data_IF_457084862431
#
_entry.id   IF_457084862431
#
_cell.length_a   1.000
_cell.length_b   1.000
_cell.length_c   1.000
_cell.angle_alpha   90.00
_cell.angle_beta   90.00
_cell.angle_gamma   90.00
#
_symmetry.space_group_name_H-M   'P 1'
#
loop_
_entity.id
_entity.type
_entity.pdbx_description
1 polymer ?
#
# COMPACT_ATOMS: atom_id res chain seq x y z
N UNK A 1 -47.31 44.57 -16.42
CA UNK A 1 -46.65 43.81 -16.55
C UNK A 1 -45.77 43.13 -16.15
N UNK A 2 -45.69 43.05 -14.93
CA UNK A 2 -46.23 41.77 -14.28
C UNK A 2 -45.30 40.44 -14.22
N UNK A 3 -44.76 40.54 -13.16
CA UNK A 3 -44.43 39.05 -12.48
C UNK A 3 -44.09 38.12 -13.29
N UNK A 4 -43.19 37.06 -13.26
CA UNK A 4 -43.36 35.50 -13.28
C UNK A 4 -42.90 34.70 -12.01
N UNK A 5 -43.72 34.00 -11.49
CA UNK A 5 -43.97 33.67 -10.41
C UNK A 5 -43.08 32.32 -10.53
N UNK A 6 -42.30 31.97 -9.30
CA UNK A 6 -41.90 30.75 -8.89
C UNK A 6 -42.90 29.67 -8.91
N UNK A 7 -42.42 28.76 -9.72
CA UNK A 7 -43.31 27.21 -9.28
C UNK A 7 -42.17 26.16 -8.66
N UNK A 8 -41.73 25.90 -7.23
CA UNK A 8 -41.41 24.87 -6.97
C UNK A 8 -42.18 24.06 -6.38
N UNK A 9 -42.52 22.92 -6.81
CA UNK A 9 -43.39 22.10 -6.31
C UNK A 9 -42.92 21.50 -5.08
N UNK A 10 -43.49 21.21 -4.44
CA UNK A 10 -43.92 20.34 -3.06
C UNK A 10 -44.07 18.89 -3.04
N UNK A 11 -43.58 18.00 -3.16
CA UNK A 11 -43.88 16.52 -2.73
C UNK A 11 -42.44 16.12 -2.92
N UNK A 12 -43.20 14.84 -1.34
CA UNK A 12 -41.94 13.60 -0.64
C UNK A 12 -41.41 14.69 0.93
N UNK A 13 -42.40 14.52 1.26
CA UNK A 13 -42.60 14.42 2.38
C UNK A 13 -42.89 12.88 3.05
N UNK A 14 -42.65 12.22 3.65
CA UNK A 14 -43.28 10.59 4.62
C UNK A 14 -42.07 9.50 3.98
N UNK A 15 -41.26 8.92 5.03
CA UNK A 15 -40.79 7.84 5.53
C UNK A 15 -39.71 7.65 6.17
N UNK A 16 -39.75 7.85 7.55
CA UNK A 16 -39.34 7.81 9.23
C UNK A 16 -40.01 6.74 9.31
N UNK A 17 -39.80 5.78 9.53
CA UNK A 17 -39.80 4.90 10.39
C UNK A 17 -38.86 4.55 11.87
N UNK A 18 -39.61 4.84 13.02
CA UNK A 18 -38.82 4.63 14.31
C UNK A 18 -38.30 3.12 14.18
N UNK A 19 -36.79 3.40 13.98
CA UNK A 19 -36.35 1.76 14.72
C UNK A 19 -36.22 1.64 15.70
N UNK A 20 -37.02 0.11 16.09
CA UNK A 20 -37.27 -0.29 17.54
C UNK A 20 -35.96 -0.67 18.38
N UNK A 21 -36.18 -0.60 19.63
CA UNK A 21 -34.89 -0.85 20.22
C UNK A 21 -34.65 -1.70 20.54
N UNK A 22 -33.25 -1.89 20.16
CA UNK A 22 -32.43 -3.74 20.37
C UNK A 22 -32.31 -4.09 21.79
N UNK A 23 -32.91 -5.79 21.69
CA UNK A 23 -32.78 -6.30 22.86
C UNK A 23 -31.18 -6.61 23.30
N UNK A 24 -31.25 -5.99 23.91
CA UNK A 24 -29.77 -6.18 24.93
C UNK A 24 -29.66 -7.75 25.00
N UNK A 25 -28.92 -8.31 24.31
CA UNK A 25 -28.35 -9.82 24.73
C UNK A 25 -27.86 -9.87 25.85
N UNK A 26 -28.13 -10.96 26.56
CA UNK A 26 -27.84 -11.25 28.31
C UNK A 26 -26.58 -11.81 28.31
N UNK A 27 -25.79 -11.86 29.58
CA UNK A 27 -24.30 -12.45 29.72
C UNK A 27 -24.37 -13.42 29.33
N UNK A 28 -24.35 -14.88 28.50
CA UNK A 28 -23.82 -15.93 28.68
C UNK A 28 -22.75 -16.02 29.16
N UNK A 29 -22.69 -17.02 30.39
CA UNK A 29 -21.75 -17.21 30.89
C UNK A 29 -20.82 -18.68 30.32
N UNK A 30 -19.95 -17.80 29.76
CA UNK A 30 -18.53 -18.87 29.36
C UNK A 30 -17.79 -19.95 30.07
N UNK A 31 -18.74 -20.94 30.64
CA UNK A 31 -18.25 -22.23 30.75
C UNK A 31 -17.11 -22.61 30.20
N UNK A 32 -15.90 -22.71 30.77
CA UNK A 32 -14.80 -23.25 30.25
C UNK A 32 -14.20 -24.50 30.17
N UNK A 33 -14.62 -25.33 29.12
CA UNK A 33 -14.22 -26.74 28.36
C UNK A 33 -12.71 -26.68 28.02
N UNK A 34 -12.22 -26.57 29.21
CA UNK A 34 -10.85 -27.27 29.07
C UNK A 34 -10.36 -28.81 28.60
N UNK A 35 -10.46 -29.16 27.36
CA UNK A 35 -9.81 -30.54 27.32
C UNK A 35 -8.71 -31.13 28.35
N UNK A 36 -8.70 -32.30 28.53
CA UNK A 36 -7.21 -32.75 29.48
C UNK A 36 -6.33 -32.99 28.29
N UNK A 37 -5.20 -32.56 29.19
CA UNK A 37 -3.67 -32.74 28.61
C UNK A 37 -3.77 -34.14 28.40
N UNK A 38 -3.77 -34.98 27.72
CA UNK A 38 -3.25 -36.51 27.80
C UNK A 38 -1.55 -36.82 27.08
N UNK A 39 -0.88 -36.56 28.05
CA UNK A 39 0.17 -36.88 28.01
C UNK A 39 1.01 -38.55 27.23
N UNK A 40 0.97 -38.33 26.21
CA UNK A 40 1.10 -39.32 25.33
C UNK A 40 2.46 -39.44 24.87
N UNK A 41 3.69 -40.03 26.10
CA UNK A 41 4.72 -40.66 25.86
C UNK A 41 4.67 -41.72 24.51
N UNK A 42 5.14 -41.41 23.56
CA UNK A 42 5.36 -42.74 22.38
C UNK A 42 7.22 -42.70 22.19
N UNK A 43 7.74 -43.66 22.68
CA UNK A 43 8.67 -44.39 22.65
C UNK A 43 9.17 -44.56 21.08
N UNK A 44 10.80 -43.96 21.06
CA UNK A 44 11.54 -44.28 19.68
C UNK A 44 11.01 -45.54 18.88
N UNK A 45 11.01 -45.26 17.46
CA UNK A 45 11.63 -46.54 16.58
C UNK A 45 12.73 -45.94 15.92
N UNK A 46 14.27 -46.60 16.10
CA UNK A 46 15.27 -46.38 15.57
C UNK A 46 14.81 -47.23 14.25
N UNK A 47 15.23 -46.15 13.09
CA UNK A 47 15.08 -47.02 11.42
C UNK A 47 16.85 -46.71 10.91
N UNK A 48 17.89 -47.61 11.43
CA UNK A 48 18.55 -47.59 10.86
C UNK A 48 18.18 -48.14 8.85
N UNK A 49 18.34 -47.46 7.85
CA UNK A 49 18.43 -48.25 6.48
C UNK A 49 18.75 -46.92 5.43
N UNK A 50 20.13 -46.96 5.22
CA UNK A 50 20.92 -47.26 4.52
C UNK A 50 20.34 -46.53 3.24
N UNK A 51 22.07 -46.40 2.55
CA UNK A 51 22.40 -46.20 0.89
C UNK A 51 22.53 -44.64 0.38
N UNK A 52 23.58 -44.40 0.47
CA UNK A 52 24.08 -43.37 -0.42
C UNK A 52 23.76 -43.87 -1.50
N UNK A 53 22.77 -42.37 -2.54
CA UNK A 53 22.61 -42.95 -3.90
C UNK A 53 23.41 -41.23 -4.27
N UNK A 54 24.96 -41.54 -4.28
CA UNK A 54 25.70 -40.29 -5.31
C UNK A 54 24.60 -40.05 -6.66
N UNK A 55 23.99 -39.53 -7.05
CA UNK A 55 23.34 -38.87 -8.20
C UNK A 55 24.28 -37.70 -8.49
N UNK A 56 25.06 -37.81 -8.92
CA UNK A 56 26.35 -36.33 -9.59
C UNK A 56 24.87 -36.19 -10.48
N UNK A 57 24.29 -35.14 -10.57
CA UNK A 57 23.73 -34.51 -11.61
C UNK A 57 24.78 -33.57 -12.08
N UNK A 58 25.09 -33.79 -13.48
CA UNK A 58 25.74 -32.19 -13.93
C UNK A 58 24.75 -31.51 -14.46
N UNK A 59 24.46 -31.00 -13.01
CA UNK A 59 23.77 -29.32 -12.97
C UNK A 59 24.76 -28.53 -13.70
N UNK A 60 24.71 -28.06 -15.17
CA UNK A 60 25.33 -27.00 -16.29
C UNK A 60 25.40 -25.87 -15.30
N UNK A 61 26.58 -25.17 -15.12
CA UNK A 61 25.94 -23.85 -14.37
C UNK A 61 25.00 -23.03 -15.40
N UNK A 62 24.11 -23.44 -14.54
CA UNK A 62 22.80 -22.10 -15.39
C UNK A 62 23.39 -20.70 -14.74
N UNK A 63 24.32 -20.41 -15.27
CA UNK A 63 24.83 -18.59 -15.01
C UNK A 63 23.08 -17.93 -14.56
N UNK A 64 23.13 -17.96 -13.54
CA UNK A 64 21.94 -16.66 -13.19
C UNK A 64 22.60 -15.90 -14.13
N UNK A 65 22.00 -15.21 -15.56
CA UNK A 65 22.24 -13.79 -15.47
C UNK A 65 21.80 -13.03 -14.56
N UNK A 66 22.40 -12.97 -13.16
CA UNK A 66 22.07 -11.59 -12.60
C UNK A 66 22.04 -10.56 -13.98
N UNK A 67 21.19 -10.19 -14.20
CA UNK A 67 21.18 -8.78 -14.96
C UNK A 67 21.18 -7.77 -13.58
N UNK A 68 22.77 -7.83 -12.93
CA UNK A 68 22.88 -6.92 -12.86
C UNK A 68 23.31 -5.98 -13.44
N UNK A 69 22.09 -4.90 -14.16
CA UNK A 69 22.01 -4.34 -14.96
C UNK A 69 22.12 -2.79 -13.50
N UNK A 70 23.44 -2.59 -13.27
CA UNK A 70 23.96 -1.59 -12.40
C UNK A 70 24.90 -0.61 -13.30
N UNK A 71 24.26 0.89 -13.40
CA UNK A 71 25.14 1.81 -13.94
C UNK A 71 24.76 2.20 -15.43
N UNK A 72 23.59 3.04 -16.07
CA UNK A 72 23.48 4.14 -16.34
C UNK A 72 21.97 4.25 -16.16
N UNK A 73 21.64 5.86 -16.06
CA UNK A 73 20.91 7.01 -15.56
C UNK A 73 19.00 6.25 -15.98
N UNK A 74 18.58 5.04 -16.66
CA UNK A 74 17.47 4.65 -17.34
C UNK A 74 16.52 4.77 -16.72
N UNK A 75 15.31 5.34 -16.77
CA UNK A 75 13.97 5.63 -16.46
C UNK A 75 13.55 4.31 -15.86
N UNK A 76 13.46 4.05 -14.49
CA UNK A 76 12.98 3.17 -13.95
C UNK A 76 11.66 2.57 -13.88
N UNK A 77 10.62 2.88 -15.07
CA UNK A 77 9.79 3.25 -15.72
C UNK A 77 9.77 2.48 -16.97
N UNK A 78 8.99 1.01 -17.29
CA UNK A 78 9.06 0.84 -18.88
C UNK A 78 8.21 1.53 -19.39
N UNK A 79 8.11 1.88 -20.53
CA UNK A 79 7.63 2.50 -21.63
C UNK A 79 5.93 2.41 -21.69
N UNK A 80 5.28 1.27 -21.24
CA UNK A 80 3.89 0.76 -21.16
C UNK A 80 3.21 0.99 -19.84
N UNK A 81 4.21 1.33 -18.56
CA UNK A 81 3.61 1.76 -17.33
C UNK A 81 3.82 3.28 -17.32
N UNK A 82 4.75 3.91 -18.29
CA UNK A 82 4.69 5.43 -18.41
C UNK A 82 3.54 6.08 -19.49
N UNK A 83 3.10 5.25 -20.83
CA UNK A 83 1.77 5.53 -20.75
C UNK A 83 0.72 5.34 -20.44
N UNK A 84 0.50 4.36 -19.58
CA UNK A 84 -0.50 4.14 -19.08
C UNK A 84 -0.81 5.21 -17.89
N UNK A 85 0.26 5.51 -16.97
CA UNK A 85 0.33 6.51 -16.30
C UNK A 85 -0.34 8.01 -16.97
N UNK A 86 0.72 8.68 -18.15
CA UNK A 86 0.39 9.35 -18.88
C UNK A 86 -1.31 9.46 -18.97
N UNK A 87 -1.73 8.79 -19.34
CA UNK A 87 -3.08 8.99 -19.79
C UNK A 87 -4.22 8.80 -18.51
N UNK A 88 -3.62 9.41 -17.82
CA UNK A 88 -4.66 9.68 -16.47
C UNK A 88 -5.40 11.16 -16.51
N UNK A 89 -4.19 12.39 -17.26
CA UNK A 89 -4.05 13.71 -17.32
C UNK A 89 -3.63 14.26 -15.75
N UNK A 90 -3.30 13.43 -14.95
CA UNK A 90 -2.48 14.26 -13.73
C UNK A 90 -1.39 14.18 -13.66
N UNK A 91 -0.48 14.80 -13.16
CA UNK A 91 0.55 14.78 -12.42
C UNK A 91 1.34 13.32 -11.62
N UNK A 92 2.28 12.80 -12.15
CA UNK A 92 2.36 11.46 -11.23
C UNK A 92 4.05 11.48 -10.84
N UNK A 93 3.98 11.07 -9.33
CA UNK A 93 5.07 11.30 -8.95
C UNK A 93 5.56 9.58 -8.50
N UNK A 94 7.04 9.34 -8.63
CA UNK A 94 7.42 8.16 -8.74
C UNK A 94 8.94 8.83 -8.28
N UNK A 95 9.46 7.63 -7.54
CA UNK A 95 10.69 7.83 -6.77
C UNK A 95 12.11 7.59 -7.46
N UNK A 96 12.83 8.20 -7.60
CA UNK A 96 14.33 8.69 -8.49
C UNK A 96 14.62 7.49 -7.52
N UNK A 97 15.01 7.68 -6.32
CA UNK A 97 15.79 6.01 -4.81
C UNK A 97 14.68 5.21 -5.71
N UNK A 98 15.17 3.82 -6.09
CA UNK A 98 14.23 2.34 -5.23
C UNK A 98 15.40 2.20 -4.85
N UNK A 99 15.33 1.47 -3.44
CA UNK A 99 16.14 0.56 -2.54
C UNK A 99 16.69 -1.02 -3.56
N UNK A 100 17.83 -1.06 -3.02
CA UNK A 100 18.62 -2.33 -3.96
C UNK A 100 17.92 -3.67 -4.46
N UNK A 101 17.57 -3.79 -5.00
CA UNK A 101 16.62 -5.25 -5.44
C UNK A 101 15.10 -5.17 -5.60
N UNK A 102 14.66 -3.96 -5.46
CA UNK A 102 13.55 -3.64 -5.42
C UNK A 102 13.39 -3.14 -7.28
N UNK A 103 11.96 -3.73 -7.95
CA UNK A 103 11.64 -3.60 -9.26
C UNK A 103 9.81 -3.43 -9.27
N UNK A 104 9.84 -2.08 -10.18
CA UNK A 104 8.25 -2.02 -10.80
C UNK A 104 7.66 -3.45 -11.14
N UNK A 105 6.87 -3.85 -10.15
CA UNK A 105 6.30 -5.33 -10.14
C UNK A 105 5.09 -5.07 -11.30
N UNK A 106 3.87 -3.98 -10.80
CA UNK A 106 2.91 -3.43 -11.60
C UNK A 106 2.19 -1.93 -11.48
N UNK A 107 1.52 -1.80 -11.99
CA UNK A 107 0.78 -0.98 -12.40
C UNK A 107 -0.56 -0.38 -12.56
N UNK A 108 -1.50 -0.07 -11.52
CA UNK A 108 -3.14 0.22 -11.46
C UNK A 108 -3.08 1.47 -11.77
N UNK A 109 -4.58 1.67 -12.74
CA UNK A 109 -4.57 3.36 -12.88
C UNK A 109 -6.23 3.16 -13.24
N UNK A 110 -6.97 4.61 -12.44
CA UNK A 110 -7.93 4.54 -12.32
C UNK A 110 -8.95 5.71 -13.08
N UNK A 111 -9.17 5.62 -14.29
CA UNK A 111 -9.44 7.26 -14.66
C UNK A 111 -10.63 8.00 -13.92
N UNK A 112 -11.11 9.06 -14.19
CA UNK A 112 -12.35 9.77 -13.54
C UNK A 112 -13.31 9.01 -14.98
N UNK A 113 -14.54 9.28 -14.23
CA UNK A 113 -15.88 8.50 -15.10
C UNK A 113 -16.13 9.12 -15.90
N UNK A 114 -16.57 8.83 -17.06
CA UNK A 114 -17.30 9.18 -18.16
C UNK A 114 -17.85 10.12 -17.57
N UNK A 115 -18.12 11.86 -17.79
CA UNK A 115 -19.10 12.57 -17.21
C UNK A 115 -18.70 13.42 -15.86
N UNK A 116 -17.86 12.80 -15.11
CA UNK A 116 -17.33 13.15 -14.21
C UNK A 116 -16.50 15.01 -13.95
N UNK A 117 -16.86 16.23 -13.31
CA UNK A 117 -16.10 17.48 -13.63
C UNK A 117 -15.04 16.97 -13.17
N UNK A 118 -13.78 17.54 -14.12
CA UNK A 118 -12.53 17.51 -14.00
C UNK A 118 -12.07 18.71 -13.89
N UNK A 119 -11.38 19.36 -12.65
CA UNK A 119 -10.83 20.26 -12.20
C UNK A 119 -9.08 20.79 -12.99
N UNK A 120 -9.08 21.74 -12.92
CA UNK A 120 -7.58 22.10 -13.53
C UNK A 120 -6.32 21.38 -13.21
N UNK A 121 -6.54 20.27 -11.92
CA UNK A 121 -4.93 19.78 -11.98
C UNK A 121 -5.47 18.02 -12.77
N UNK A 122 -6.62 18.09 -13.52
CA UNK A 122 -6.96 16.89 -13.68
C UNK A 122 -8.01 16.15 -13.04
N UNK A 123 -7.78 16.40 -12.00
CA UNK A 123 -8.79 15.98 -10.72
C UNK A 123 -10.44 15.69 -10.20
N UNK A 124 -10.82 14.67 -10.66
CA UNK A 124 -12.71 14.66 -10.13
C UNK A 124 -13.09 14.01 -8.89
N UNK A 125 -13.93 13.87 -8.12
CA UNK A 125 -14.48 13.61 -7.12
C UNK A 125 -13.90 12.39 -6.01
N UNK A 126 -13.65 11.41 -7.30
CA UNK A 126 -13.16 9.96 -7.06
C UNK A 126 -12.42 9.69 -7.65
N UNK A 127 -11.66 10.40 -8.14
CA UNK A 127 -10.20 9.52 -9.21
C UNK A 127 -9.82 11.23 -10.21
N UNK A 128 -8.65 11.04 -10.82
CA UNK A 128 -8.22 9.69 -11.38
C UNK A 128 -7.57 9.00 -10.13
N UNK A 129 -6.98 8.21 -9.78
CA UNK A 129 -6.10 7.24 -9.70
C UNK A 129 -5.62 6.49 -10.03
N UNK A 130 -4.01 6.24 -9.32
CA UNK A 130 -2.77 5.18 -9.86
C UNK A 130 -2.25 5.07 -8.45
N UNK A 131 -1.76 3.84 -8.97
CA UNK A 131 -0.52 2.31 -7.79
C UNK A 131 0.44 2.41 -8.52
N UNK A 132 1.64 2.63 -8.16
CA UNK A 132 2.36 1.76 -8.75
C UNK A 132 3.19 0.70 -7.38
N UNK A 133 3.37 -0.21 -7.61
CA UNK A 133 3.60 -1.12 -6.53
C UNK A 133 5.56 -1.48 -7.06
N UNK A 134 6.42 -2.08 -5.91
CA UNK A 134 7.53 -2.07 -6.05
C UNK A 134 8.01 -3.44 -4.97
N UNK A 135 8.58 -4.62 -5.81
CA UNK A 135 8.99 -5.71 -5.44
C UNK A 135 10.03 -6.29 -5.20
N UNK A 136 10.75 -7.02 -4.45
CA UNK A 136 11.96 -7.90 -4.22
C UNK A 136 11.58 -9.34 -4.56
N UNK A 137 12.86 -9.68 -4.58
CA UNK A 137 13.14 -11.39 -4.46
C UNK A 137 12.47 -11.99 -3.99
N UNK A 138 12.50 -11.47 -2.17
CA UNK A 138 11.77 -11.58 -0.73
C UNK A 138 10.37 -11.57 -0.56
N UNK A 139 9.64 -10.69 -1.64
CA UNK A 139 8.21 -10.77 -1.99
C UNK A 139 8.20 -9.44 -0.77
N UNK A 140 8.71 -8.59 -0.54
CA UNK A 140 8.77 -7.43 0.00
C UNK A 140 8.42 -6.33 -0.64
N UNK A 141 6.94 -5.58 -0.22
CA UNK A 141 6.89 -4.54 -1.32
C UNK A 141 6.60 -3.29 -0.46
N UNK A 142 6.34 -2.87 -1.47
CA UNK A 142 5.90 -0.80 -1.58
C UNK A 142 5.03 -0.37 -2.21
N UNK A 143 4.61 0.68 -2.13
CA UNK A 143 3.27 0.98 -3.50
C UNK A 143 3.61 2.48 -3.11
N UNK A 144 3.49 3.53 -4.59
CA UNK A 144 3.36 4.83 -4.87
C UNK A 144 1.90 5.03 -5.18
N UNK A 145 0.90 5.85 -4.25
CA UNK A 145 -0.01 6.30 -5.04
C UNK A 145 -0.49 7.88 -5.20
N UNK A 146 -1.37 8.11 -6.24
CA UNK A 146 -1.76 9.16 -6.18
C UNK A 146 -3.19 9.04 -6.17
N UNK A 147 -4.32 9.86 -5.32
CA UNK A 147 -5.82 10.16 -5.56
C UNK A 147 -6.37 11.32 -5.63
N UNK A 148 -7.50 11.80 -6.70
CA UNK A 148 -7.83 12.85 -6.67
C UNK A 148 -8.80 13.28 -5.60
N UNK A 149 -9.37 12.58 -4.78
CA UNK A 149 -10.78 12.66 -3.96
C UNK A 149 -10.32 13.37 -2.58
N UNK A 150 -10.71 13.96 -2.13
CA UNK A 150 -11.21 14.34 -0.23
C UNK A 150 -10.75 13.18 0.55
N UNK A 151 -9.65 13.56 1.48
CA UNK A 151 -8.78 11.84 2.00
C UNK A 151 -8.51 12.55 3.13
N UNK A 152 -9.17 11.92 4.45
CA UNK A 152 -8.88 12.06 6.23
C UNK A 152 -7.80 10.62 6.01
N UNK A 153 -7.11 10.27 7.06
CA UNK A 153 -6.50 9.47 7.07
C UNK A 153 -6.03 9.68 8.63
N UNK A 154 -5.95 8.29 9.36
CA UNK A 154 -5.75 8.09 11.02
C UNK A 154 -4.58 9.17 10.95
N UNK A 155 -3.77 9.53 11.98
CA UNK A 155 -2.46 9.89 12.61
C UNK A 155 -1.62 8.36 13.00
N UNK A 156 -0.37 8.54 12.69
CA UNK A 156 0.74 7.87 13.20
C UNK A 156 0.20 7.47 14.66
N UNK A 157 0.97 6.32 14.77
CA UNK A 157 1.43 5.88 16.20
C UNK A 157 2.63 6.34 16.65
N UNK A 158 3.57 6.20 15.36
CA UNK A 158 5.11 7.00 15.44
C UNK A 158 4.89 7.75 14.05
N UNK A 159 5.50 9.08 14.20
CA UNK A 159 5.43 10.00 13.36
C UNK A 159 6.61 10.95 13.01
N UNK A 160 7.46 11.35 12.27
CA UNK A 160 8.03 11.92 11.74
C UNK A 160 7.75 12.48 10.19
N UNK A 161 7.92 14.84 10.56
CA UNK A 161 7.83 14.76 9.67
C UNK A 161 9.47 15.37 8.62
N UNK A 162 9.22 14.65 7.06
CA UNK A 162 10.06 15.02 6.50
C UNK A 162 9.99 16.16 5.36
N UNK A 163 10.97 16.64 4.98
CA UNK A 163 10.51 18.01 3.81
C UNK A 163 11.00 17.01 2.67
N UNK A 164 10.44 17.66 1.67
CA UNK A 164 10.76 16.63 0.47
C UNK A 164 10.54 17.74 -0.77
N UNK A 165 11.42 17.86 -1.85
CA UNK A 165 11.50 18.83 -3.08
C UNK A 165 10.31 18.74 -3.76
N UNK A 166 9.29 17.46 -3.58
CA UNK A 166 8.61 17.55 -4.55
C UNK A 166 6.62 17.91 -3.84
N UNK A 167 6.98 17.60 -2.83
CA UNK A 167 5.56 17.97 -2.40
C UNK A 167 5.40 18.51 -0.75
N UNK A 168 6.55 19.21 -0.69
CA UNK A 168 6.58 19.58 0.48
C UNK A 168 7.04 19.10 1.67
N UNK A 169 6.43 19.31 3.10
CA UNK A 169 6.22 19.20 4.31
C UNK A 169 5.57 17.53 3.90
N UNK A 170 5.94 16.16 4.85
CA UNK A 170 5.19 15.11 4.83
C UNK A 170 5.57 14.28 5.79
N UNK A 171 4.89 13.72 5.89
CA UNK A 171 4.70 12.88 7.45
C UNK A 171 4.98 11.54 7.32
N UNK A 172 6.10 11.00 7.76
CA UNK A 172 6.21 9.52 7.79
C UNK A 172 5.75 8.79 8.96
N UNK A 173 4.88 7.84 8.61
CA UNK A 173 4.11 7.29 9.74
C UNK A 173 4.47 5.64 9.97
N UNK A 174 4.49 5.62 11.48
CA UNK A 174 4.15 3.45 11.22
C UNK A 174 2.96 3.56 12.17
N UNK A 175 2.53 2.56 12.42
CA UNK A 175 0.90 2.10 12.52
C UNK A 175 0.08 3.13 12.76
N UNK A 176 -0.74 3.23 13.25
CA UNK A 176 -2.29 4.24 13.45
C UNK A 176 -2.27 4.16 15.61
N UNK A 177 -2.00 5.68 15.16
CA UNK A 177 -2.07 6.19 16.91
C UNK A 177 -2.27 7.30 17.05
N UNK A 178 -1.16 8.11 17.88
CA UNK A 178 -1.19 9.21 18.94
C UNK A 178 0.01 10.29 18.47
N UNK A 179 0.74 9.73 17.13
CA UNK A 179 1.61 10.24 16.42
C UNK A 179 2.89 10.72 17.64
N UNK A 180 3.48 10.10 18.64
CA UNK A 180 4.55 9.83 18.97
C UNK A 180 6.26 10.04 18.12
N UNK A 181 6.68 10.84 18.64
CA UNK A 181 7.91 11.20 17.47
C UNK A 181 9.15 9.74 16.90
N UNK A 182 9.15 9.71 16.15
CA UNK A 182 9.86 8.29 15.39
C UNK A 182 11.42 8.44 16.06
N UNK A 183 11.76 8.03 17.22
CA UNK A 183 13.15 7.60 18.56
C UNK A 183 14.13 7.59 16.93
N UNK A 184 15.18 7.58 17.04
CA UNK A 184 16.91 6.96 16.52
C UNK A 184 16.62 5.38 16.88
N UNK A 185 16.27 5.09 17.90
CA UNK A 185 15.93 3.09 17.67
C UNK A 185 14.71 2.60 16.63
N UNK A 186 13.65 3.43 16.86
CA UNK A 186 12.94 2.84 15.92
C UNK A 186 12.94 3.26 14.21
N UNK A 187 13.44 5.06 14.29
CA UNK A 187 14.26 4.63 12.58
C UNK A 187 15.42 3.96 11.71
N UNK A 188 16.15 2.83 12.21
CA UNK A 188 16.64 2.10 12.33
C UNK A 188 16.41 0.37 12.05
N UNK A 189 15.01 0.04 13.16
CA UNK A 189 14.87 -0.76 12.84
C UNK A 189 13.71 -0.87 12.12
N UNK A 190 13.40 -1.80 11.12
CA UNK A 190 12.48 -2.27 10.59
C UNK A 190 11.12 -2.55 10.82
N UNK A 191 10.66 -2.03 10.43
CA UNK A 191 8.93 -1.75 10.65
C UNK A 191 7.96 -2.41 10.00
N UNK A 192 6.89 -2.48 10.19
CA UNK A 192 5.94 -3.17 9.44
C UNK A 192 5.00 -1.61 9.59
N UNK A 193 3.90 -1.71 8.14
CA UNK A 193 3.13 -0.29 8.49
C UNK A 193 3.61 0.79 8.12
N UNK A 194 4.71 1.18 7.50
CA UNK A 194 5.31 2.28 7.05
C UNK A 194 4.65 3.21 5.97
N UNK A 195 3.80 4.15 6.26
CA UNK A 195 3.38 5.14 5.15
C UNK A 195 3.42 6.76 5.70
N UNK A 196 3.51 7.56 4.02
CA UNK A 196 3.25 8.70 4.09
C UNK A 196 1.71 9.25 3.54
N UNK A 197 1.19 9.85 4.06
CA UNK A 197 -0.23 10.73 3.68
C UNK A 197 -0.79 11.34 4.90
N UNK A 198 -1.85 12.27 3.93
CA UNK A 198 -1.37 12.61 2.69
C UNK A 198 -0.83 14.14 2.63
N UNK A 199 0.50 13.51 1.00
CA UNK A 199 1.18 14.56 0.53
C UNK A 199 0.59 15.39 -0.72
N UNK A 200 0.87 16.48 -1.10
CA UNK A 200 0.75 17.48 -1.99
C UNK A 200 -0.51 18.27 -1.99
N UNK A 201 -1.06 18.78 -2.99
CA UNK A 201 -2.73 19.55 -3.25
C UNK A 201 -3.47 18.80 -4.29
N UNK A 202 -4.03 17.69 -4.43
CA UNK A 202 -4.40 17.51 -5.76
C UNK A 202 -4.23 17.55 -6.60
N UNK A 203 -4.31 15.84 -7.07
CA UNK A 203 -4.14 14.75 -6.50
C UNK A 203 -2.98 14.38 -5.06
N UNK A 204 -3.37 13.86 -4.03
CA UNK A 204 -3.07 13.51 -2.80
C UNK A 204 -2.09 12.56 -2.99
N UNK A 205 -0.88 12.65 -2.71
CA UNK A 205 -0.15 11.30 -2.95
C UNK A 205 0.58 10.77 -1.71
N UNK A 206 0.82 9.48 -1.93
CA UNK A 206 1.03 8.66 -0.87
C UNK A 206 2.27 7.55 -0.82
N UNK A 207 2.67 7.21 -0.28
CA UNK A 207 3.83 5.89 -0.26
C UNK A 207 3.13 5.19 0.96
N UNK A 208 3.23 3.94 0.93
CA UNK A 208 3.13 2.42 2.05
C UNK A 208 4.04 1.42 1.66
N UNK A 209 4.81 0.67 2.77
CA UNK A 209 4.48 -0.79 2.87
C UNK A 209 3.12 -1.10 2.60
N UNK A 210 3.26 -2.72 2.11
CA UNK A 210 2.27 -3.29 1.72
C UNK A 210 2.43 -4.34 2.11
N UNK A 211 0.92 -5.08 2.66
CA UNK A 211 0.70 -6.41 2.79
C UNK A 211 0.36 -7.20 1.37
N UNK A 212 -0.08 -8.51 1.18
CA UNK A 212 -0.57 -9.48 0.10
C UNK A 212 -2.01 -8.58 0.01
N UNK A 213 -2.77 -8.77 0.97
CA UNK A 213 -3.95 -8.36 0.53
C UNK A 213 -4.25 -7.33 -0.08
N UNK A 214 -3.53 -5.92 0.21
CA UNK A 214 -3.45 -4.32 -0.74
C UNK A 214 -2.76 -5.00 -2.01
N UNK A 215 -1.77 -5.61 -2.09
CA UNK A 215 -1.35 -6.17 -3.39
C UNK A 215 -2.00 -7.23 -4.20
N UNK A 216 -2.87 -7.66 -3.93
CA UNK A 216 -3.74 -8.28 -4.84
C UNK A 216 -4.57 -7.47 -5.21
N UNK A 217 -5.23 -6.38 -4.52
CA UNK A 217 -6.43 -5.48 -5.27
C UNK A 217 -5.52 -4.53 -6.32
N UNK A 218 -4.21 -4.43 -6.59
CA UNK A 218 -3.10 -3.76 -7.46
C UNK A 218 -3.32 -4.98 -8.44
N UNK A 219 -2.49 -6.33 -8.17
CA UNK A 219 -2.91 -7.30 -8.75
C UNK A 219 -2.62 -8.23 -8.45
N UNK A 220 -3.61 -9.45 -8.80
CA UNK A 220 -3.99 -11.01 -7.98
C UNK A 220 -2.78 -12.08 -8.24
N UNK A 221 -2.27 -11.40 -8.96
CA UNK A 221 -0.83 -12.73 -8.84
C UNK A 221 0.34 -11.87 -8.21
N UNK A 222 0.24 -11.50 -7.24
CA UNK A 222 1.46 -10.67 -6.61
C UNK A 222 1.39 -10.90 -5.28
N UNK A 223 1.81 -11.73 -4.67
CA UNK A 223 1.91 -11.89 -3.30
C UNK A 223 3.31 -10.77 -2.52
N UNK A 224 3.09 -10.09 -1.24
CA UNK A 224 3.80 -10.05 -0.67
C UNK A 224 3.89 -10.17 0.89
N UNK A 225 5.38 -10.12 1.28
CA UNK A 225 5.64 -10.83 2.46
C UNK A 225 4.86 -9.61 3.55
N UNK A 226 4.44 -10.40 4.61
CA UNK A 226 4.08 -9.15 5.95
C UNK A 226 5.15 -8.94 6.98
N UNK A 227 6.29 -9.54 6.78
CA UNK A 227 7.72 -9.69 7.56
C UNK A 227 7.73 -8.09 7.50
N UNK A 228 7.90 -7.46 8.60
CA UNK A 228 9.04 -6.22 8.51
C UNK A 228 10.46 -5.91 8.03
N UNK A 229 10.70 -5.34 7.15
CA UNK A 229 11.69 -5.14 6.38
C UNK A 229 12.24 -3.92 6.08
N UNK A 230 11.42 -2.87 5.97
CA UNK A 230 12.00 -1.44 5.44
C UNK A 230 11.74 -0.43 7.15
N UNK A 231 13.30 -0.24 7.03
CA UNK A 231 13.47 1.04 8.44
C UNK A 231 12.78 2.21 8.17
N UNK A 232 12.25 3.00 8.80
CA UNK A 232 11.83 4.74 8.67
C UNK A 232 12.72 5.29 8.09
N UNK A 233 14.33 5.22 8.07
CA UNK A 233 15.10 6.03 7.49
C UNK A 233 15.21 5.28 5.94
N UNK A 234 15.14 4.78 5.94
CA UNK A 234 15.06 4.07 3.95
C UNK A 234 14.08 4.43 3.29
N UNK A 235 12.69 4.27 4.08
CA UNK A 235 11.40 4.93 3.62
C UNK A 235 11.36 6.17 3.45
N UNK A 236 11.87 7.06 4.45
CA UNK A 236 12.05 8.39 4.34
C UNK A 236 13.25 8.79 2.57
N UNK A 237 13.96 7.95 2.58
CA UNK A 237 15.12 8.20 1.14
C UNK A 237 13.77 8.34 -0.01
N UNK A 238 13.05 6.79 -0.34
CA UNK A 238 12.09 6.65 -0.89
C UNK A 238 11.20 8.31 -0.80
N UNK A 239 10.64 8.57 0.11
CA UNK A 239 9.82 9.35 -0.23
C UNK A 239 10.21 10.99 -0.58
N UNK A 240 11.80 11.15 -0.13
CA UNK A 240 12.40 12.61 -0.38
C UNK A 240 12.99 12.37 -1.54
N UNK A 241 13.24 11.27 -2.20
CA UNK A 241 13.65 10.92 -3.92
C UNK A 241 11.73 11.04 -4.81
N UNK A 242 10.99 11.34 -4.75
CA UNK A 242 9.72 11.36 -5.28
C UNK A 242 10.00 12.70 -6.22
N UNK A 243 10.13 12.83 -7.76
CA UNK A 243 9.95 13.16 -8.64
C UNK A 243 8.85 13.00 -9.47
N UNK A 244 8.37 14.39 -10.56
CA UNK A 244 7.71 14.09 -11.54
C UNK A 244 8.14 13.24 -12.67
N UNK A 245 7.36 12.22 -13.13
CA UNK A 245 7.41 11.59 -14.04
C UNK A 245 7.62 12.68 -15.57
N UNK A 246 8.37 12.99 -16.27
CA UNK A 246 8.76 13.48 -17.55
C UNK A 246 8.01 13.50 -18.75
#
# INVERSE_FOLDING_TARGET
>A
MEDILILIDKTYAEIVKPLAPFPLLGEGNMKSCLPPFSIMKSTTCLSLFSLLSLTASLVAPVHAQGNSSASNGHSLVNSSFRTKLKSLGIKVALPKYVPQGFWMAAVRTEPCRRGDRIDANGVCRFGPDYTVLYRNAQDQCFAVSATGGGIGGPGGRYTRAVNTKLLGKVDVNIDTGMSEPITEAIAKTPQNNLWSFPAGKSPFYSLRTIDSDAANRINAAIICSDTAYMTPNEFIKIVQSLEWLP
#
